data_IF_087106744478
#
_entry.id   IF_087106744478
#
_cell.length_a   1.000
_cell.length_b   1.000
_cell.length_c   1.000
_cell.angle_alpha   90.00
_cell.angle_beta   90.00
_cell.angle_gamma   90.00
#
_symmetry.space_group_name_H-M   'P 1'
#
loop_
_entity.id
_entity.type
_entity.pdbx_description
1 polymer ?
2 polymer ?
3 non-polymer ?
4 non-polymer ?
5 water ?
#
# COMPACT_ATOMS: atom_id res chain seq x y z
N UNK A 2 -15.90 0.85 -3.05
CA UNK A 2 -17.27 0.59 -3.42
C UNK A 2 -18.24 1.63 -2.93
N UNK A 3 -18.28 1.88 -1.62
CA UNK A 3 -19.24 2.77 -0.97
C UNK A 3 -19.17 4.25 -1.39
N UNK A 4 -20.25 5.01 -1.27
CA UNK A 4 -20.29 6.41 -1.71
C UNK A 4 -19.39 7.32 -0.88
N UNK A 5 -18.81 8.34 -1.51
CA UNK A 5 -17.92 9.34 -0.92
C UNK A 5 -16.63 8.73 -0.32
N UNK A 6 -16.18 7.63 -0.86
CA UNK A 6 -15.06 6.88 -0.31
C UNK A 6 -13.77 7.63 -0.24
N UNK A 7 -13.42 8.30 -1.33
CA UNK A 7 -12.22 9.06 -1.37
C UNK A 7 -12.18 10.10 -0.26
N UNK A 8 -13.29 10.78 -0.04
CA UNK A 8 -13.35 11.80 1.01
C UNK A 8 -13.39 11.19 2.40
N UNK A 9 -14.12 10.11 2.59
CA UNK A 9 -14.14 9.48 3.88
C UNK A 9 -12.76 8.91 4.24
N UNK A 10 -12.08 8.32 3.28
CA UNK A 10 -10.70 7.87 3.52
C UNK A 10 -9.82 9.04 3.93
N UNK A 11 -9.96 10.17 3.24
CA UNK A 11 -9.15 11.34 3.58
C UNK A 11 -9.43 11.81 5.00
N UNK A 12 -10.71 12.02 5.32
CA UNK A 12 -11.06 12.50 6.66
C UNK A 12 -10.52 11.56 7.73
N UNK A 13 -10.70 10.25 7.53
CA UNK A 13 -10.33 9.30 8.58
C UNK A 13 -8.81 9.22 8.75
N UNK A 14 -8.05 9.11 7.65
CA UNK A 14 -6.60 8.96 7.77
C UNK A 14 -5.99 10.24 8.34
N UNK A 15 -6.51 11.39 7.93
CA UNK A 15 -6.02 12.65 8.52
C UNK A 15 -6.32 12.76 10.00
N UNK A 16 -7.51 12.29 10.42
CA UNK A 16 -7.87 12.37 11.84
C UNK A 16 -6.96 11.50 12.70
N UNK A 17 -6.72 10.25 12.28
CA UNK A 17 -5.87 9.40 13.10
C UNK A 17 -4.39 9.70 12.94
N UNK A 18 -4.02 10.50 11.94
CA UNK A 18 -2.65 10.94 11.70
C UNK A 18 -1.73 9.77 11.33
N UNK A 19 -2.20 8.86 10.47
CA UNK A 19 -1.37 7.79 9.94
C UNK A 19 -0.92 8.15 8.53
N UNK A 20 -0.07 7.31 7.96
CA UNK A 20 0.58 7.62 6.68
C UNK A 20 -0.32 7.44 5.49
N UNK A 21 -1.23 6.46 5.50
CA UNK A 21 -2.08 6.22 4.35
C UNK A 21 -3.26 5.36 4.76
N UNK A 22 -4.25 5.32 3.88
CA UNK A 22 -5.31 4.34 3.97
C UNK A 22 -5.64 3.84 2.57
N UNK A 23 -6.07 2.58 2.50
CA UNK A 23 -6.52 1.95 1.26
C UNK A 23 -7.84 1.27 1.56
N UNK A 24 -8.77 1.33 0.62
CA UNK A 24 -9.95 0.47 0.68
C UNK A 24 -9.78 -0.58 -0.40
N UNK A 25 -9.67 -1.85 0.02
CA UNK A 25 -9.62 -3.00 -0.87
C UNK A 25 -11.05 -3.47 -1.13
N UNK A 26 -11.44 -3.53 -2.39
CA UNK A 26 -12.81 -3.93 -2.71
C UNK A 26 -12.79 -5.28 -3.43
N UNK A 27 -13.90 -6.00 -3.34
CA UNK A 27 -13.99 -7.33 -3.93
C UNK A 27 -14.25 -7.19 -5.41
N UNK A 28 -13.51 -7.94 -6.21
CA UNK A 28 -13.70 -7.94 -7.66
C UNK A 28 -15.15 -8.28 -8.02
N UNK A 29 -15.71 -7.49 -8.95
CA UNK A 29 -17.06 -7.76 -9.41
C UNK A 29 -17.15 -9.04 -10.24
N UNK A 30 -16.04 -9.48 -10.82
CA UNK A 30 -16.00 -10.68 -11.65
C UNK A 30 -15.37 -11.88 -10.95
N UNK A 31 -14.49 -11.66 -9.98
CA UNK A 31 -13.81 -12.76 -9.29
C UNK A 31 -14.21 -12.79 -7.82
N UNK A 32 -15.07 -13.71 -7.41
CA UNK A 32 -15.54 -13.69 -6.02
C UNK A 32 -14.40 -13.97 -5.05
N UNK A 33 -14.42 -13.23 -3.93
CA UNK A 33 -13.44 -13.38 -2.89
C UNK A 33 -12.08 -12.76 -3.19
N UNK A 34 -11.89 -12.17 -4.37
CA UNK A 34 -10.62 -11.57 -4.76
C UNK A 34 -10.67 -10.08 -4.47
N UNK A 35 -9.68 -9.57 -3.73
CA UNK A 35 -9.60 -8.15 -3.39
C UNK A 35 -8.65 -7.44 -4.34
N UNK A 36 -9.03 -6.23 -4.73
CA UNK A 36 -8.22 -5.34 -5.55
C UNK A 36 -8.26 -3.94 -4.97
N UNK A 37 -7.33 -3.09 -5.43
CA UNK A 37 -7.25 -1.71 -4.95
C UNK A 37 -8.51 -0.95 -5.33
N UNK A 38 -9.25 -0.49 -4.33
CA UNK A 38 -10.48 0.24 -4.55
C UNK A 38 -10.27 1.75 -4.54
N UNK A 39 -9.71 2.25 -3.46
CA UNK A 39 -9.32 3.65 -3.39
C UNK A 39 -8.33 3.81 -2.26
N UNK A 40 -7.82 5.02 -2.12
CA UNK A 40 -6.76 5.27 -1.15
C UNK A 40 -6.66 6.74 -0.84
N UNK A 41 -6.03 7.03 0.29
CA UNK A 41 -5.62 8.39 0.62
C UNK A 41 -4.18 8.35 1.07
N UNK A 42 -3.32 9.19 0.46
CA UNK A 42 -1.92 9.29 0.86
C UNK A 42 -1.74 10.49 1.78
N UNK A 43 -1.21 10.25 2.98
CA UNK A 43 -1.03 11.27 4.01
C UNK A 43 0.42 11.38 4.45
N UNK A 44 1.35 10.87 3.66
CA UNK A 44 2.74 10.76 4.07
C UNK A 44 3.59 11.92 3.58
N UNK A 45 4.90 11.71 3.60
CA UNK A 45 5.81 12.78 3.23
C UNK A 45 5.95 12.89 1.72
N UNK A 46 6.27 14.10 1.26
CA UNK A 46 6.61 14.37 -0.13
C UNK A 46 7.87 15.23 -0.12
N UNK A 47 8.50 15.34 -1.29
CA UNK A 47 9.62 16.26 -1.41
C UNK A 47 9.32 17.33 -2.45
N UNK A 57 -4.78 25.21 2.85
CA UNK A 57 -5.25 25.69 1.56
C UNK A 57 -6.77 25.67 1.50
N UNK A 58 -7.36 26.75 1.00
CA UNK A 58 -8.82 26.83 0.85
C UNK A 58 -9.32 26.05 -0.35
N UNK A 59 -8.47 25.76 -1.33
CA UNK A 59 -8.91 25.05 -2.52
C UNK A 59 -8.96 23.54 -2.29
N UNK A 60 -8.05 23.00 -1.47
CA UNK A 60 -7.96 21.55 -1.24
C UNK A 60 -7.84 21.32 0.27
N UNK A 61 -8.92 21.56 1.01
CA UNK A 61 -8.86 21.46 2.46
C UNK A 61 -8.53 20.05 2.93
N UNK A 62 -8.93 19.03 2.17
CA UNK A 62 -8.62 17.64 2.55
C UNK A 62 -7.30 17.15 1.98
N UNK A 63 -6.55 18.02 1.31
CA UNK A 63 -5.27 17.59 0.72
C UNK A 63 -5.39 16.40 -0.22
N UNK A 64 -6.39 16.40 -1.09
CA UNK A 64 -6.62 15.28 -1.97
C UNK A 64 -5.66 15.23 -3.16
N UNK A 65 -4.96 16.33 -3.45
CA UNK A 65 -4.27 16.44 -4.73
C UNK A 65 -3.19 15.38 -4.89
N UNK A 66 -2.34 15.20 -3.87
CA UNK A 66 -1.23 14.27 -4.01
C UNK A 66 -1.73 12.85 -4.24
N UNK A 67 -2.82 12.46 -3.56
CA UNK A 67 -3.43 11.16 -3.79
C UNK A 67 -3.87 11.03 -5.25
N UNK A 68 -4.53 12.06 -5.78
CA UNK A 68 -4.95 12.03 -7.18
C UNK A 68 -3.76 11.91 -8.11
N UNK A 69 -2.69 12.67 -7.85
CA UNK A 69 -1.53 12.65 -8.73
C UNK A 69 -0.82 11.31 -8.68
N UNK A 70 -0.75 10.70 -7.49
CA UNK A 70 -0.15 9.38 -7.37
C UNK A 70 -0.95 8.34 -8.13
N UNK A 71 -2.28 8.41 -8.07
CA UNK A 71 -3.12 7.49 -8.82
C UNK A 71 -2.97 7.71 -10.32
N UNK A 72 -2.96 8.98 -10.75
CA UNK A 72 -2.69 9.32 -12.14
C UNK A 72 -1.38 8.72 -12.63
N UNK A 73 -0.31 8.92 -11.85
CA UNK A 73 1.00 8.37 -12.22
C UNK A 73 0.93 6.85 -12.35
N UNK A 74 0.27 6.18 -11.41
CA UNK A 74 0.16 4.73 -11.48
C UNK A 74 -0.50 4.29 -12.78
N UNK A 75 -1.59 4.95 -13.16
CA UNK A 75 -2.28 4.57 -14.39
C UNK A 75 -1.42 4.85 -15.62
N UNK A 76 -0.69 5.97 -15.61
CA UNK A 76 0.26 6.25 -16.70
C UNK A 76 1.29 5.14 -16.82
N UNK A 77 1.99 4.85 -15.72
CA UNK A 77 3.01 3.81 -15.72
C UNK A 77 2.43 2.44 -16.07
N UNK A 78 1.19 2.18 -15.68
CA UNK A 78 0.56 0.90 -15.97
C UNK A 78 -0.03 0.89 -17.38
N UNK A 79 0.61 1.60 -18.30
CA UNK A 79 0.23 1.60 -19.71
C UNK A 79 1.47 1.50 -20.60
N UNK A 98 1.91 14.75 -14.34
CA UNK A 98 2.14 15.81 -13.36
C UNK A 98 3.30 15.44 -12.44
N UNK A 99 3.27 14.21 -11.94
CA UNK A 99 4.36 13.66 -11.14
C UNK A 99 5.22 12.76 -12.01
N UNK A 100 6.52 12.84 -11.82
CA UNK A 100 7.36 11.83 -12.44
C UNK A 100 7.93 10.89 -11.37
N UNK A 101 8.15 9.63 -11.70
CA UNK A 101 8.58 8.66 -10.68
C UNK A 101 9.83 9.07 -9.91
N UNK A 102 10.73 9.85 -10.51
CA UNK A 102 11.92 10.28 -9.80
C UNK A 102 11.60 11.24 -8.66
N UNK A 103 10.40 11.81 -8.64
CA UNK A 103 9.99 12.75 -7.61
C UNK A 103 9.50 12.07 -6.32
N UNK A 104 9.27 10.76 -6.34
CA UNK A 104 8.51 10.11 -5.28
C UNK A 104 9.38 9.75 -4.09
N UNK A 105 8.85 9.98 -2.88
CA UNK A 105 9.50 9.51 -1.67
C UNK A 105 9.35 8.00 -1.53
N UNK A 106 10.09 7.44 -0.58
CA UNK A 106 10.01 6.00 -0.32
C UNK A 106 8.58 5.59 0.01
N UNK A 107 7.88 6.38 0.84
CA UNK A 107 6.52 6.04 1.22
C UNK A 107 5.55 6.22 0.06
N UNK A 108 5.78 7.21 -0.80
CA UNK A 108 4.95 7.33 -1.99
C UNK A 108 5.08 6.10 -2.88
N UNK A 109 6.31 5.58 -3.04
CA UNK A 109 6.49 4.37 -3.83
C UNK A 109 5.73 3.21 -3.22
N UNK A 110 5.80 3.08 -1.89
CA UNK A 110 5.01 2.05 -1.22
C UNK A 110 3.54 2.19 -1.61
N UNK A 111 3.01 3.39 -1.42
CA UNK A 111 1.59 3.64 -1.70
C UNK A 111 1.25 3.32 -3.14
N UNK A 112 2.12 3.72 -4.09
CA UNK A 112 1.83 3.49 -5.50
C UNK A 112 1.90 2.00 -5.85
N UNK A 113 2.93 1.30 -5.38
CA UNK A 113 3.08 -0.12 -5.70
C UNK A 113 1.93 -0.95 -5.10
N UNK A 114 1.36 -0.51 -3.97
CA UNK A 114 0.18 -1.19 -3.43
C UNK A 114 -0.95 -1.28 -4.46
N UNK A 115 -1.04 -0.32 -5.37
CA UNK A 115 -2.15 -0.32 -6.33
C UNK A 115 -2.10 -1.53 -7.25
N UNK A 116 -0.96 -2.17 -7.39
CA UNK A 116 -0.81 -3.33 -8.26
C UNK A 116 -1.19 -4.64 -7.58
N UNK A 117 -1.56 -4.62 -6.29
CA UNK A 117 -1.77 -5.86 -5.57
C UNK A 117 -3.20 -6.35 -5.70
N UNK A 118 -3.34 -7.66 -5.88
CA UNK A 118 -4.61 -8.37 -5.94
C UNK A 118 -4.47 -9.57 -5.00
N UNK A 119 -5.46 -9.79 -4.15
CA UNK A 119 -5.36 -10.82 -3.11
C UNK A 119 -6.41 -11.90 -3.31
N UNK A 120 -5.95 -13.13 -3.50
CA UNK A 120 -6.84 -14.28 -3.54
C UNK A 120 -7.46 -14.49 -2.17
N UNK A 121 -8.45 -15.39 -2.12
CA UNK A 121 -9.12 -15.71 -0.86
C UNK A 121 -8.09 -16.08 0.19
N UNK A 122 -8.17 -15.42 1.35
CA UNK A 122 -7.29 -15.66 2.47
C UNK A 122 -5.86 -15.20 2.31
N UNK A 123 -5.50 -14.52 1.22
CA UNK A 123 -4.10 -14.18 0.97
C UNK A 123 -3.73 -12.81 1.53
N UNK A 124 -2.58 -12.73 2.20
CA UNK A 124 -2.08 -11.46 2.71
C UNK A 124 -2.93 -10.97 3.88
N UNK A 125 -2.59 -9.78 4.40
CA UNK A 125 -3.40 -9.31 5.51
C UNK A 125 -4.76 -8.82 5.00
N UNK A 126 -4.90 -8.28 3.79
CA UNK A 126 -6.28 -7.94 3.38
C UNK A 126 -7.13 -9.16 3.16
N UNK A 127 -6.59 -10.18 2.51
CA UNK A 127 -7.41 -11.37 2.26
C UNK A 127 -7.72 -12.09 3.55
N UNK A 128 -6.77 -12.08 4.50
CA UNK A 128 -7.02 -12.70 5.79
C UNK A 128 -8.04 -11.96 6.63
N UNK A 129 -8.03 -10.64 6.55
CA UNK A 129 -9.04 -9.86 7.25
C UNK A 129 -10.44 -10.16 6.69
N UNK A 130 -10.56 -10.25 5.38
CA UNK A 130 -11.86 -10.55 4.76
C UNK A 130 -12.31 -11.96 5.18
N UNK A 131 -11.40 -12.92 5.10
CA UNK A 131 -11.80 -14.32 5.29
C UNK A 131 -12.13 -14.62 6.76
N UNK A 132 -11.38 -14.05 7.69
CA UNK A 132 -11.65 -14.37 9.09
C UNK A 132 -12.51 -13.33 9.79
N UNK A 133 -12.82 -12.21 9.15
CA UNK A 133 -13.83 -11.31 9.68
C UNK A 133 -13.39 -10.44 10.85
N UNK A 134 -12.10 -10.39 11.13
CA UNK A 134 -11.57 -9.74 12.31
C UNK A 134 -10.40 -8.83 11.93
N UNK A 135 -10.18 -7.77 12.70
CA UNK A 135 -9.01 -6.91 12.43
C UNK A 135 -7.73 -7.71 12.58
N UNK A 136 -6.75 -7.35 11.76
CA UNK A 136 -5.39 -7.85 11.89
C UNK A 136 -4.50 -6.64 12.11
N UNK A 137 -3.81 -6.61 13.24
CA UNK A 137 -2.95 -5.48 13.59
C UNK A 137 -1.51 -5.96 13.51
N UNK A 138 -0.79 -5.51 12.49
CA UNK A 138 0.56 -6.01 12.23
C UNK A 138 1.57 -4.98 12.73
N UNK A 139 2.33 -5.36 13.76
CA UNK A 139 3.51 -4.60 14.14
C UNK A 139 4.74 -5.22 13.47
N UNK A 140 5.84 -4.47 13.47
CA UNK A 140 7.06 -4.90 12.77
C UNK A 140 6.76 -5.34 11.35
N UNK A 141 6.00 -4.53 10.62
CA UNK A 141 5.54 -4.93 9.29
C UNK A 141 6.70 -5.12 8.32
N UNK A 142 7.81 -4.42 8.56
CA UNK A 142 9.00 -4.51 7.70
C UNK A 142 9.62 -5.90 7.69
N UNK A 143 9.38 -6.72 8.72
CA UNK A 143 10.01 -8.03 8.80
C UNK A 143 8.99 -9.15 8.94
N UNK A 144 7.71 -8.87 8.65
CA UNK A 144 6.69 -9.89 8.83
C UNK A 144 6.90 -11.05 7.87
N UNK A 145 6.63 -12.25 8.35
CA UNK A 145 6.73 -13.44 7.51
C UNK A 145 5.77 -13.34 6.33
N UNK A 146 6.23 -13.89 5.19
CA UNK A 146 5.46 -13.84 3.95
C UNK A 146 4.09 -14.50 4.09
N UNK A 147 3.95 -15.48 4.98
CA UNK A 147 2.65 -16.10 5.16
C UNK A 147 1.65 -15.15 5.79
N UNK A 148 2.13 -14.11 6.45
CA UNK A 148 1.27 -13.14 7.12
C UNK A 148 1.11 -11.87 6.29
N UNK A 149 2.17 -11.38 5.68
CA UNK A 149 2.18 -10.08 5.03
C UNK A 149 2.99 -10.21 3.74
N UNK A 150 2.37 -9.93 2.60
CA UNK A 150 3.07 -10.09 1.32
C UNK A 150 3.86 -8.85 0.90
N UNK A 151 3.90 -7.80 1.72
CA UNK A 151 4.53 -6.54 1.36
C UNK A 151 5.67 -6.15 2.33
N UNK A 152 6.28 -7.10 3.01
CA UNK A 152 7.26 -6.77 4.04
C UNK A 152 8.46 -6.03 3.47
N UNK A 153 9.04 -6.53 2.37
CA UNK A 153 10.17 -5.83 1.76
C UNK A 153 9.78 -4.43 1.33
N UNK A 154 8.63 -4.28 0.70
CA UNK A 154 8.18 -2.97 0.28
C UNK A 154 8.03 -2.05 1.49
N UNK A 155 7.44 -2.56 2.59
CA UNK A 155 7.33 -1.77 3.81
C UNK A 155 8.70 -1.39 4.34
N UNK A 156 9.64 -2.34 4.33
CA UNK A 156 10.99 -2.03 4.82
C UNK A 156 11.60 -0.90 4.00
N UNK A 157 11.36 -0.88 2.69
CA UNK A 157 11.91 0.18 1.85
C UNK A 157 11.41 1.55 2.26
N UNK A 158 10.22 1.63 2.87
CA UNK A 158 9.63 2.90 3.29
C UNK A 158 9.62 3.09 4.80
N UNK A 159 10.25 2.18 5.57
CA UNK A 159 10.22 2.21 7.03
C UNK A 159 8.79 2.27 7.55
N UNK A 160 7.92 1.51 6.91
CA UNK A 160 6.51 1.41 7.29
C UNK A 160 6.40 0.33 8.36
N UNK A 161 6.19 0.73 9.62
CA UNK A 161 6.29 -0.22 10.73
C UNK A 161 4.97 -0.85 11.13
N UNK A 162 3.84 -0.19 10.89
CA UNK A 162 2.55 -0.66 11.41
C UNK A 162 1.53 -0.65 10.29
N UNK A 163 0.87 -1.80 10.08
CA UNK A 163 -0.21 -1.94 9.09
C UNK A 163 -1.37 -2.64 9.76
N UNK A 164 -2.58 -2.11 9.58
CA UNK A 164 -3.76 -2.68 10.20
C UNK A 164 -4.79 -2.85 9.10
N UNK A 165 -5.45 -4.02 9.05
CA UNK A 165 -6.56 -4.25 8.13
C UNK A 165 -7.78 -4.68 8.91
N UNK A 166 -8.97 -4.22 8.47
CA UNK A 166 -10.15 -4.76 9.12
C UNK A 166 -11.27 -4.85 8.09
N UNK A 167 -12.13 -5.85 8.18
CA UNK A 167 -13.25 -5.93 7.24
C UNK A 167 -14.23 -4.79 7.46
N UNK A 168 -14.69 -4.19 6.37
CA UNK A 168 -15.51 -3.00 6.51
C UNK A 168 -16.26 -2.75 5.21
N UNK A 169 -17.57 -2.51 5.32
CA UNK A 169 -18.39 -2.13 4.16
C UNK A 169 -18.22 -3.09 2.97
N UNK A 170 -18.16 -4.38 3.28
CA UNK A 170 -18.05 -5.43 2.27
C UNK A 170 -16.69 -5.55 1.62
N UNK A 171 -15.70 -4.80 2.07
CA UNK A 171 -14.34 -4.92 1.62
C UNK A 171 -13.43 -4.96 2.83
N UNK A 172 -12.24 -4.42 2.66
CA UNK A 172 -11.26 -4.37 3.75
C UNK A 172 -10.62 -2.99 3.77
N UNK A 173 -10.63 -2.35 4.93
CA UNK A 173 -9.98 -1.07 5.12
C UNK A 173 -8.58 -1.31 5.68
N UNK A 174 -7.57 -0.73 5.06
CA UNK A 174 -6.18 -0.84 5.51
C UNK A 174 -5.66 0.53 5.88
N UNK A 175 -4.98 0.65 7.02
CA UNK A 175 -4.28 1.88 7.38
C UNK A 175 -2.86 1.50 7.73
N UNK A 176 -1.91 2.38 7.41
CA UNK A 176 -0.51 2.10 7.69
C UNK A 176 0.21 3.36 8.13
N UNK A 177 1.29 3.17 8.89
CA UNK A 177 2.07 4.32 9.33
C UNK A 177 3.53 3.95 9.57
N UNK A 178 4.40 4.95 9.41
CA UNK A 178 5.82 4.76 9.69
C UNK A 178 6.10 4.60 11.18
N UNK A 179 5.23 5.12 12.04
CA UNK A 179 5.43 4.97 13.48
C UNK A 179 5.12 3.55 13.92
N UNK A 180 5.76 3.12 15.01
CA UNK A 180 5.25 1.98 15.75
C UNK A 180 4.09 2.45 16.62
N UNK A 181 2.88 1.94 16.35
CA UNK A 181 1.70 2.23 17.16
C UNK A 181 1.27 0.94 17.85
N UNK A 182 1.32 0.95 19.19
CA UNK A 182 0.77 -0.14 19.99
C UNK A 182 -0.70 -0.36 19.65
N UNK A 183 -1.14 -1.62 19.75
CA UNK A 183 -2.50 -1.95 19.35
C UNK A 183 -3.51 -1.14 20.14
N UNK A 184 -4.46 -0.53 19.43
CA UNK A 184 -5.43 0.35 20.05
C UNK A 184 -6.68 0.31 19.18
N UNK A 185 -7.68 -0.45 19.62
CA UNK A 185 -8.87 -0.62 18.79
C UNK A 185 -9.64 0.68 18.65
N UNK A 186 -9.38 1.68 19.50
CA UNK A 186 -10.02 2.98 19.32
C UNK A 186 -9.60 3.64 18.01
N UNK A 187 -8.43 3.28 17.44
CA UNK A 187 -8.06 3.80 16.13
C UNK A 187 -9.01 3.28 15.07
N UNK A 188 -9.28 1.97 15.10
CA UNK A 188 -10.23 1.38 14.16
C UNK A 188 -11.63 1.98 14.37
N UNK A 189 -12.06 2.06 15.63
CA UNK A 189 -13.37 2.66 15.91
C UNK A 189 -13.45 4.10 15.39
N UNK A 190 -12.36 4.87 15.54
CA UNK A 190 -12.35 6.25 15.01
C UNK A 190 -12.58 6.25 13.51
N UNK A 191 -11.88 5.38 12.79
CA UNK A 191 -12.06 5.32 11.34
C UNK A 191 -13.49 4.97 11.01
N UNK A 192 -14.05 3.97 11.71
CA UNK A 192 -15.39 3.51 11.40
C UNK A 192 -16.42 4.61 11.64
N UNK A 193 -16.26 5.39 12.72
CA UNK A 193 -17.23 6.45 12.98
C UNK A 193 -17.18 7.54 11.92
N UNK A 194 -15.98 7.86 11.42
CA UNK A 194 -15.85 8.89 10.39
C UNK A 194 -16.41 8.45 9.05
N UNK A 195 -16.73 7.17 8.87
CA UNK A 195 -17.40 6.67 7.68
C UNK A 195 -18.91 6.63 7.88
N UNK A 196 -19.36 6.06 8.99
CA UNK A 196 -20.78 6.02 9.35
C UNK A 196 -21.15 7.34 10.03
N UNK A 197 -20.94 8.43 9.29
CA UNK A 197 -21.00 9.78 9.84
C UNK A 197 -22.40 10.17 10.34
N UNK B 1 23.83 -12.85 -7.68
CA UNK B 1 22.56 -12.23 -7.32
C UNK B 1 21.52 -13.32 -7.05
N UNK B 2 21.45 -13.78 -5.80
CA UNK B 2 20.52 -14.83 -5.39
C UNK B 2 19.31 -14.18 -4.75
N UNK B 3 18.33 -13.81 -5.59
CA UNK B 3 17.12 -13.17 -5.09
C UNK B 3 16.24 -14.18 -4.36
N UNK B 4 15.66 -13.74 -3.25
CA UNK B 4 14.59 -14.50 -2.63
C UNK B 4 13.34 -14.40 -3.48
N UNK B 5 12.35 -15.23 -3.15
CA UNK B 5 11.10 -15.22 -3.90
C UNK B 5 10.39 -13.88 -3.77
N UNK B 6 10.45 -13.26 -2.60
CA UNK B 6 9.83 -11.94 -2.41
C UNK B 6 10.54 -10.89 -3.25
N UNK B 7 11.87 -10.94 -3.32
CA UNK B 7 12.60 -9.99 -4.16
C UNK B 7 12.22 -10.16 -5.63
N UNK B 8 12.05 -11.40 -6.08
CA UNK B 8 11.66 -11.63 -7.47
C UNK B 8 10.31 -11.00 -7.77
N UNK B 9 9.29 -11.30 -6.96
CA UNK B 9 7.97 -10.70 -7.18
C UNK B 9 8.04 -9.18 -7.21
N UNK B 10 8.80 -8.60 -6.28
CA UNK B 10 8.82 -7.14 -6.18
C UNK B 10 9.58 -6.53 -7.34
N UNK B 11 10.65 -7.19 -7.80
CA UNK B 11 11.38 -6.71 -8.97
C UNK B 11 10.48 -6.76 -10.19
N UNK B 12 9.81 -7.90 -10.40
CA UNK B 12 8.84 -7.99 -11.49
C UNK B 12 7.80 -6.89 -11.41
N UNK B 13 7.29 -6.63 -10.20
CA UNK B 13 6.30 -5.59 -9.99
C UNK B 13 6.85 -4.22 -10.37
N UNK B 14 8.07 -3.91 -9.90
CA UNK B 14 8.67 -2.62 -10.23
C UNK B 14 9.01 -2.53 -11.72
N UNK B 15 9.46 -3.64 -12.30
CA UNK B 15 9.81 -3.64 -13.72
C UNK B 15 8.60 -3.31 -14.58
N UNK B 16 7.46 -3.95 -14.28
CA UNK B 16 6.23 -3.70 -15.01
C UNK B 16 5.76 -2.25 -14.93
N UNK B 17 6.36 -1.44 -14.05
CA UNK B 17 5.96 -0.05 -13.85
C UNK B 17 6.96 0.95 -14.44
N UNK B 18 8.25 0.77 -14.17
CA UNK B 18 9.27 1.73 -14.60
C UNK B 18 10.20 1.15 -15.66
N UNK B 19 10.05 -0.12 -16.00
CA UNK B 19 10.96 -0.71 -16.98
C UNK B 19 12.34 -0.90 -16.38
N UNK B 20 13.36 -0.47 -17.12
CA UNK B 20 14.75 -0.70 -16.77
C UNK B 20 15.38 0.45 -15.98
N UNK B 21 14.57 1.29 -15.34
CA UNK B 21 15.08 2.36 -14.49
C UNK B 21 15.54 1.73 -13.18
N UNK B 22 16.72 1.09 -13.24
CA UNK B 22 17.17 0.22 -12.16
C UNK B 22 17.34 0.97 -10.85
N UNK B 23 17.57 2.28 -10.91
CA UNK B 23 17.62 3.08 -9.69
C UNK B 23 16.29 3.00 -8.94
N UNK B 24 15.18 3.13 -9.68
CA UNK B 24 13.85 3.16 -9.05
C UNK B 24 13.43 1.78 -8.56
N UNK B 25 13.84 0.72 -9.25
CA UNK B 25 13.54 -0.62 -8.76
C UNK B 25 14.32 -0.92 -7.48
N UNK B 26 15.60 -0.54 -7.46
CA UNK B 26 16.46 -0.86 -6.32
C UNK B 26 16.00 -0.14 -5.05
N UNK B 27 15.44 1.06 -5.19
CA UNK B 27 14.96 1.78 -4.03
C UNK B 27 13.86 1.06 -3.28
N UNK B 28 13.15 0.16 -3.96
CA UNK B 28 12.09 -0.65 -3.36
C UNK B 28 12.61 -1.98 -2.80
N UNK B 29 13.87 -2.34 -3.08
CA UNK B 29 14.42 -3.62 -2.66
C UNK B 29 15.52 -3.37 -1.64
N UNK B 30 15.24 -3.50 -0.33
CA UNK B 30 16.25 -3.15 0.68
C UNK B 30 17.50 -4.01 0.58
N UNK B 31 18.66 -3.35 0.60
CA UNK B 31 19.94 -4.03 0.58
C UNK B 31 20.48 -4.38 -0.80
N UNK B 32 19.73 -4.15 -1.86
CA UNK B 32 20.14 -4.51 -3.20
C UNK B 32 20.52 -3.28 -4.01
N UNK B 33 21.63 -3.39 -4.78
CA UNK B 33 22.10 -2.27 -5.58
C UNK B 33 21.42 -2.27 -6.94
N UNK B 34 21.36 -1.12 -7.61
CA UNK B 34 20.79 -1.09 -8.97
C UNK B 34 21.43 -2.08 -9.94
N UNK B 35 22.73 -2.37 -9.78
CA UNK B 35 23.34 -3.34 -10.69
C UNK B 35 22.96 -4.77 -10.33
N UNK B 36 22.83 -5.07 -9.04
CA UNK B 36 22.36 -6.41 -8.63
C UNK B 36 21.04 -6.75 -9.32
N UNK B 37 20.10 -5.80 -9.32
CA UNK B 37 18.81 -6.04 -9.96
C UNK B 37 18.98 -6.16 -11.47
N UNK B 38 19.80 -5.29 -12.07
CA UNK B 38 20.11 -5.44 -13.50
C UNK B 38 20.75 -6.80 -13.77
N UNK B 39 21.72 -7.19 -12.94
CA UNK B 39 22.36 -8.49 -13.10
C UNK B 39 21.35 -9.63 -12.99
N UNK B 40 20.47 -9.55 -11.99
CA UNK B 40 19.42 -10.56 -11.86
C UNK B 40 18.54 -10.61 -13.10
N UNK B 41 18.21 -9.44 -13.65
CA UNK B 41 17.19 -9.38 -14.69
C UNK B 41 17.69 -9.97 -16.00
N UNK B 42 18.91 -9.61 -16.40
CA UNK B 42 19.48 -10.11 -17.65
C UNK B 42 19.55 -11.64 -17.63
N UNK B 43 20.04 -12.21 -16.53
CA UNK B 43 20.15 -13.66 -16.42
C UNK B 43 18.80 -14.37 -16.29
N UNK B 44 17.71 -13.65 -16.08
CA UNK B 44 16.39 -14.25 -16.10
C UNK B 44 15.60 -13.93 -17.36
N UNK B 45 15.68 -12.69 -17.84
CA UNK B 45 14.95 -12.28 -19.04
C UNK B 45 15.89 -11.86 -20.15
X LIG C 1 -0.41 -8.27 2.35
X LIG D 1 19.23 0.24 1.13
X LIG D 1 18.64 1.53 0.78
X LIG D 1 18.78 -0.18 2.46
X LIG D 1 20.68 0.35 1.11
X LIG D 1 18.81 -0.76 0.15
#
# INVERSE_FOLDING_TARGET
TVPDNLKKQLAVSVRNIQWSYGIFWSVSASQPGVLEWGDGYYNGDIKTRKTIQAAEVKIDQLGLERSEQLRELYESLSLAESSASGSSQVTRRASAAALSPEDLTDTEWYYLVCMSFVFNIGEGIPGGALSNGEPIWLCNAETADSKVFTRSLLAKSASLQTVVCFPFLGGVLEIGTTEHIKEDMNVIQSVKTLFLEA
VKMSEEEEDLISRMYKLVGDRWELIAGRIPGRTPEEIERYWLMKHGVVFANRRRDFFRK
CL CL
SO4 S O1 O2 O3 O4
#
